data_IF_516873591689
#
_entry.id   IF_516873591689
#
_cell.length_a   1.000
_cell.length_b   1.000
_cell.length_c   1.000
_cell.angle_alpha   90.00
_cell.angle_beta   90.00
_cell.angle_gamma   90.00
#
_symmetry.space_group_name_H-M   'P 1'
#
loop_
_entity.id
_entity.type
_entity.pdbx_description
1 polymer ?
#
# COMPACT_ATOMS: atom_id res chain seq x y z
N UNK A 1 -6.18 13.45 -31.22
CA UNK A 1 -6.08 13.93 -29.70
C UNK A 1 -6.70 12.73 -28.61
N UNK A 2 -5.82 12.02 -28.06
CA UNK A 2 -6.26 10.88 -27.44
C UNK A 2 -5.07 11.03 -26.26
N UNK A 3 -5.39 11.97 -25.36
CA UNK A 3 -4.72 12.14 -24.08
C UNK A 3 -5.62 11.13 -22.39
N UNK A 4 -4.82 10.57 -21.85
CA UNK A 4 -5.70 9.57 -20.89
C UNK A 4 -4.92 10.19 -19.51
N UNK A 5 -5.39 10.42 -18.52
CA UNK A 5 -5.32 10.58 -17.00
C UNK A 5 -5.55 9.79 -16.10
N UNK A 6 -4.61 9.57 -15.64
CA UNK A 6 -4.78 8.53 -14.16
C UNK A 6 -4.34 9.31 -12.84
N UNK A 7 -5.05 9.24 -11.86
CA UNK A 7 -4.67 10.26 -10.61
C UNK A 7 -4.98 9.03 -9.41
N UNK A 8 -4.45 9.34 -8.21
CA UNK A 8 -4.68 8.37 -7.36
C UNK A 8 -4.38 9.22 -5.89
N UNK A 9 -5.02 8.81 -5.11
CA UNK A 9 -5.04 9.15 -3.42
C UNK A 9 -4.56 8.27 -2.42
N UNK A 10 -3.62 8.36 -1.86
CA UNK A 10 -3.37 7.76 -1.00
C UNK A 10 -2.76 8.53 0.80
N UNK A 11 -3.09 8.27 1.64
CA UNK A 11 -2.35 7.90 2.97
C UNK A 11 -0.71 8.16 2.67
N UNK A 12 0.29 8.88 2.79
CA UNK A 12 1.51 9.33 2.88
C UNK A 12 1.97 8.71 3.86
N UNK A 13 1.27 8.54 5.04
CA UNK A 13 2.66 8.15 6.29
C UNK A 13 2.00 6.44 6.20
N UNK A 14 0.45 6.27 6.11
CA UNK A 14 0.02 5.17 5.86
C UNK A 14 0.83 4.02 5.03
N UNK A 15 -0.20 3.91 3.42
CA UNK A 15 0.33 3.46 2.02
C UNK A 15 1.66 3.77 1.41
N UNK A 16 1.60 5.15 1.66
CA UNK A 16 3.00 5.95 1.17
C UNK A 16 4.24 5.42 1.82
N UNK A 17 4.32 5.28 3.09
CA UNK A 17 5.32 4.72 4.17
C UNK A 17 4.77 3.53 5.13
N UNK A 18 4.88 3.32 5.94
CA UNK A 18 5.01 2.47 6.95
C UNK A 18 3.73 0.96 6.77
N UNK A 19 2.71 1.81 5.97
CA UNK A 19 1.63 0.61 5.69
C UNK A 19 1.93 0.07 4.64
N UNK A 20 3.07 0.21 3.73
CA UNK A 20 3.60 -0.64 2.66
C UNK A 20 4.99 -1.38 3.27
N UNK A 21 5.71 -0.70 4.04
CA UNK A 21 6.81 -1.76 4.78
C UNK A 21 6.29 -2.51 5.41
N UNK A 22 4.83 -2.25 6.52
CA UNK A 22 4.24 -3.30 7.04
C UNK A 22 3.72 -4.62 6.48
N UNK A 23 3.07 -4.49 5.18
CA UNK A 23 2.75 -5.57 3.73
C UNK A 23 3.76 -5.90 3.35
N UNK A 24 4.86 -5.48 2.89
CA UNK A 24 5.59 -6.25 2.59
C UNK A 24 6.41 -7.50 3.08
N UNK A 25 6.36 -6.87 4.70
CA UNK A 25 7.50 -7.49 5.64
C UNK A 25 6.44 -9.06 6.29
N UNK A 26 5.05 -8.96 5.91
CA UNK A 26 3.93 -9.69 6.26
C UNK A 26 3.77 -10.88 5.30
N UNK A 27 4.18 -10.33 4.00
CA UNK A 27 4.75 -11.50 3.00
C UNK A 27 5.75 -12.20 2.90
N UNK A 28 6.84 -11.31 3.44
CA UNK A 28 8.64 -11.98 3.81
C UNK A 28 8.12 -13.35 5.10
N UNK A 29 7.19 -12.67 5.84
CA UNK A 29 7.08 -13.73 7.23
C UNK A 29 6.38 -14.73 6.85
N UNK A 30 6.00 -14.70 5.92
CA UNK A 30 4.16 -15.59 5.06
C UNK A 30 3.07 -15.72 6.25
N UNK A 31 3.04 -14.31 6.45
CA UNK A 31 1.88 -13.62 7.37
C UNK A 31 0.92 -13.31 6.02
N UNK A 32 -0.83 -13.52 6.51
CA UNK A 32 -1.57 -12.69 6.09
C UNK A 32 -1.22 -10.96 5.59
N UNK A 33 -1.42 -10.96 4.49
CA UNK A 33 -0.79 -9.49 3.81
C UNK A 33 -1.18 -8.40 4.21
N UNK A 34 -2.70 -8.47 5.14
CA UNK A 34 -3.56 -7.03 5.35
C UNK A 34 -3.31 -7.21 7.27
N UNK A 35 -2.21 -8.21 7.75
CA UNK A 35 -2.33 -8.31 9.51
C UNK A 35 -1.77 -6.93 9.75
N UNK A 36 -2.35 -6.34 10.83
CA UNK A 36 -2.07 -5.50 11.23
C UNK A 36 -2.54 -3.68 10.75
N UNK A 37 -2.77 -4.24 9.65
CA UNK A 37 -2.96 -3.04 8.46
C UNK A 37 -4.95 -2.27 8.72
N UNK A 38 -5.41 -1.55 8.74
CA UNK A 38 -6.69 -1.16 8.52
C UNK A 38 -6.41 -0.61 7.27
N UNK A 39 -7.68 -2.06 6.33
CA UNK A 39 -8.18 -1.60 5.42
C UNK A 39 -8.54 0.01 4.98
#
# INVERSE_FOLDING_TARGET
>A
DERTSVTALFDNLGKGASGAAIQNMNIVLGLDETLGLSV
#
